data_IF_911215890409
#
_entry.id   IF_911215890409
#
_cell.length_a   1.000
_cell.length_b   1.000
_cell.length_c   1.000
_cell.angle_alpha   90.00
_cell.angle_beta   90.00
_cell.angle_gamma   90.00
#
_symmetry.space_group_name_H-M   'P 1'
#
loop_
_entity.id
_entity.type
_entity.pdbx_description
1 polymer ?
#
# COMPACT_ATOMS: atom_id res chain seq x y z
N UNK A 1 12.95 -0.73 -23.05
CA UNK A 1 11.44 -1.45 -22.55
C UNK A 1 12.39 -2.40 -21.64
N UNK A 2 11.32 -2.59 -20.62
CA UNK A 2 12.67 -2.86 -19.54
C UNK A 2 11.31 -4.27 -19.08
N UNK A 3 11.15 -5.98 -19.29
CA UNK A 3 9.84 -6.70 -19.01
C UNK A 3 10.29 -7.48 -17.94
N UNK A 4 9.94 -7.58 -16.77
CA UNK A 4 9.88 -8.90 -15.84
C UNK A 4 8.69 -9.87 -15.54
N UNK A 5 9.03 -10.74 -15.67
CA UNK A 5 8.10 -12.00 -15.51
C UNK A 5 8.36 -12.54 -13.86
N UNK A 6 7.88 -13.02 -13.12
CA UNK A 6 8.00 -14.00 -11.87
C UNK A 6 6.91 -15.18 -11.56
N UNK A 7 7.29 -15.98 -11.18
CA UNK A 7 6.03 -17.00 -10.55
C UNK A 7 6.50 -17.06 -9.47
N UNK A 8 5.50 -17.05 -8.56
CA UNK A 8 5.67 -16.87 -6.82
C UNK A 8 4.67 -17.96 -6.37
N UNK A 9 5.05 -18.30 -5.12
CA UNK A 9 3.36 -18.74 -4.19
C UNK A 9 2.70 -17.80 -3.96
N UNK A 10 1.19 -18.12 -3.74
CA UNK A 10 0.37 -17.72 -3.48
C UNK A 10 0.33 -16.98 -1.89
N UNK A 11 -0.59 -16.27 -2.09
CA UNK A 11 -0.86 -15.54 -0.28
C UNK A 11 -1.25 -16.26 0.44
N UNK A 12 -1.17 -16.13 1.63
CA UNK A 12 -1.23 -16.37 3.07
C UNK A 12 -2.72 -15.71 3.33
N UNK A 13 -4.04 -16.31 3.12
CA UNK A 13 -5.52 -15.77 3.07
C UNK A 13 -5.78 -15.87 4.28
N UNK A 14 -4.93 -16.43 6.32
CA UNK A 14 -5.28 -16.23 7.03
C UNK A 14 -4.72 -14.96 7.53
N UNK A 15 -4.36 -14.52 6.99
CA UNK A 15 -3.70 -12.94 7.43
C UNK A 15 -4.19 -12.03 6.11
N UNK A 16 -5.07 -12.17 5.84
CA UNK A 16 -5.86 -10.80 5.36
C UNK A 16 -6.40 -10.01 6.43
N UNK A 17 -6.71 -8.54 6.11
CA UNK A 17 -7.79 -8.30 6.66
C UNK A 17 -7.81 -6.94 6.57
N UNK A 18 -8.51 -5.89 7.00
CA UNK A 18 -9.25 -4.40 6.78
C UNK A 18 -7.61 -3.43 6.41
N UNK A 19 -7.24 -3.47 7.76
CA UNK A 19 -5.87 -2.64 7.69
C UNK A 19 -4.99 -2.52 6.78
N UNK A 20 -4.59 -3.79 6.00
CA UNK A 20 -3.91 -4.17 4.94
C UNK A 20 -4.47 -4.75 3.50
N UNK A 21 -5.81 -4.97 3.98
CA UNK A 21 -6.01 -5.83 3.06
C UNK A 21 -5.71 -7.60 2.73
N UNK A 22 -4.66 -7.59 1.41
CA UNK A 22 -4.07 -8.86 1.63
C UNK A 22 -2.02 -8.75 1.39
N UNK A 23 -1.76 -7.85 1.49
CA UNK A 23 -0.65 -7.44 1.75
C UNK A 23 0.04 -8.40 3.36
N UNK A 24 -0.59 -8.71 4.60
CA UNK A 24 -0.33 -9.08 5.30
C UNK A 24 0.12 -11.25 5.02
N UNK A 25 -0.35 -11.43 4.16
CA UNK A 25 -0.55 -13.02 3.28
C UNK A 25 0.93 -12.88 3.02
N UNK A 26 1.60 -12.31 2.58
CA UNK A 26 2.85 -12.17 2.43
C UNK A 26 4.10 -12.35 3.07
N UNK A 27 3.93 -12.42 4.75
CA UNK A 27 4.52 -12.55 5.69
C UNK A 27 4.03 -13.97 6.00
N UNK A 28 3.94 -15.17 5.61
CA UNK A 28 3.30 -16.21 6.62
C UNK A 28 4.24 -16.42 7.75
N UNK A 29 4.28 -16.50 8.94
CA UNK A 29 4.87 -17.17 9.81
C UNK A 29 5.52 -18.43 9.68
N UNK A 30 5.13 -19.15 9.14
CA UNK A 30 5.48 -20.59 8.58
C UNK A 30 6.54 -21.07 7.23
N UNK A 31 8.00 -20.42 7.58
CA UNK A 31 8.97 -20.53 6.65
C UNK A 31 8.87 -22.05 5.32
N UNK A 32 8.04 -23.14 6.62
CA UNK A 32 8.93 -24.48 5.23
C UNK A 32 7.31 -25.28 4.99
N UNK A 33 6.03 -24.40 5.22
CA UNK A 33 5.07 -24.94 4.71
C UNK A 33 4.88 -24.40 3.00
N UNK A 34 4.73 -25.76 2.34
CA UNK A 34 4.58 -25.61 1.08
C UNK A 34 3.81 -25.26 0.48
N UNK A 35 3.64 -23.75 -0.32
CA UNK A 35 2.91 -23.64 -0.92
C UNK A 35 1.95 -24.12 -1.71
N UNK A 36 0.63 -24.56 -1.45
CA UNK A 36 -0.67 -25.17 -2.27
C UNK A 36 -1.35 -23.86 -3.35
N UNK A 37 -0.79 -23.13 -3.26
CA UNK A 37 -1.02 -22.20 -4.63
C UNK A 37 -0.06 -21.32 -5.14
N UNK A 38 -0.42 -20.66 -6.13
CA UNK A 38 0.74 -20.13 -6.82
C UNK A 38 0.46 -18.89 -7.64
N UNK A 39 1.37 -17.79 -7.85
CA UNK A 39 0.71 -16.62 -8.64
C UNK A 39 2.21 -16.30 -9.87
N UNK A 40 1.68 -15.56 -10.64
CA UNK A 40 2.09 -14.80 -11.84
C UNK A 40 2.14 -13.08 -11.05
N UNK A 41 3.53 -12.65 -11.68
CA UNK A 41 3.47 -10.97 -11.80
C UNK A 41 4.28 -11.18 -12.80
N UNK A 42 3.91 -10.04 -13.49
CA UNK A 42 5.21 -9.13 -14.44
C UNK A 42 4.83 -7.48 -14.04
N UNK A 43 5.62 -7.07 -14.87
CA UNK A 43 6.31 -5.60 -14.89
C UNK A 43 6.59 -5.26 -16.18
N UNK A 44 6.16 -4.00 -17.16
CA UNK A 44 6.78 -3.33 -18.38
C UNK A 44 6.77 -1.98 -18.04
N UNK A 45 8.23 -1.54 -17.89
CA UNK A 45 8.34 -0.26 -17.88
C UNK A 45 9.12 0.59 -19.55
N UNK A 46 8.97 1.41 -19.58
CA UNK A 46 8.53 2.21 -20.56
C UNK A 46 9.70 3.26 -20.66
N UNK A 47 10.48 3.93 -21.58
CA UNK A 47 11.94 5.00 -21.02
C UNK A 47 11.73 5.34 -22.25
N UNK A 48 10.77 5.48 -23.16
CA UNK A 48 10.49 6.09 -24.75
C UNK A 48 10.84 7.65 -24.68
N UNK A 49 10.59 8.17 -23.95
CA UNK A 49 10.10 9.62 -23.55
C UNK A 49 11.64 9.49 -22.67
N UNK A 50 12.28 10.48 -23.09
CA UNK A 50 13.38 11.28 -21.97
C UNK A 50 13.21 11.84 -20.78
N UNK A 51 13.45 11.08 -19.93
CA UNK A 51 13.05 12.30 -18.33
C UNK A 51 11.95 11.36 -17.56
N UNK A 52 10.86 10.51 -18.55
CA UNK A 52 9.77 9.92 -18.19
C UNK A 52 9.83 8.31 -18.18
N UNK A 53 9.69 7.60 -17.45
CA UNK A 53 9.39 6.19 -16.73
C UNK A 53 7.88 5.92 -16.52
N UNK A 54 6.94 5.41 -17.66
CA UNK A 54 6.34 4.37 -17.51
C UNK A 54 6.31 3.41 -17.19
N UNK A 55 5.38 3.08 -16.22
CA UNK A 55 5.03 1.21 -15.57
C UNK A 55 3.97 0.80 -15.42
N UNK A 56 3.80 -0.57 -16.49
CA UNK A 56 2.58 -1.44 -15.76
C UNK A 56 2.93 -2.44 -15.20
N UNK A 57 2.46 -2.83 -14.53
CA UNK A 57 2.41 -4.10 -13.72
C UNK A 57 1.31 -4.93 -13.34
N UNK A 58 1.11 -5.71 -13.12
CA UNK A 58 0.11 -7.03 -12.66
C UNK A 58 0.78 -8.51 -11.47
N UNK A 59 -0.51 -8.51 -11.02
CA UNK A 59 -0.71 -10.22 -10.31
C UNK A 59 -1.55 -10.50 -9.82
N UNK A 60 -1.61 -11.99 -10.41
CA UNK A 60 -2.75 -12.79 -10.37
C UNK A 60 -2.44 -14.28 -9.77
N UNK A 61 -3.00 -14.98 -8.95
CA UNK A 61 -2.83 -16.13 -7.97
C UNK A 61 -3.62 -15.93 -7.15
N UNK A 62 -4.19 -17.31 -6.77
CA UNK A 62 -4.57 -17.80 -5.68
C UNK A 62 -3.88 -18.05 -4.20
N UNK A 63 -4.90 -17.39 -3.03
CA UNK A 63 -4.55 -17.59 -1.69
C UNK A 63 -4.35 -18.79 -1.20
N UNK A 64 -4.12 -19.13 0.21
CA UNK A 64 -3.66 -20.16 0.57
C UNK A 64 -3.85 -20.19 2.66
N UNK A 65 -4.43 -21.02 2.61
CA UNK A 65 -4.79 -21.01 4.41
C UNK A 65 -3.40 -21.73 4.87
N UNK A 66 -2.55 -21.52 5.46
CA UNK A 66 -1.26 -22.17 6.26
C UNK A 66 -1.92 -22.36 7.66
N UNK A 67 -2.96 -22.55 8.31
CA UNK A 67 -3.37 -22.55 9.94
C UNK A 67 -3.52 -24.25 9.48
N UNK A 68 -3.04 -25.02 10.27
CA UNK A 68 -2.93 -26.33 10.87
C UNK A 68 -4.55 -26.76 10.74
N UNK A 69 -4.62 -27.82 9.91
CA UNK A 69 -6.10 -28.17 10.32
C UNK A 69 -7.13 -28.45 11.66
N UNK A 70 -5.71 -29.23 12.63
CA UNK A 70 -6.06 -29.30 13.83
C UNK A 70 -6.68 -27.81 14.91
N UNK A 71 -6.35 -26.90 13.98
CA UNK A 71 -6.69 -26.03 14.92
C UNK A 71 -8.02 -25.08 13.97
N UNK A 72 -8.57 -25.79 13.34
CA UNK A 72 -9.92 -25.67 12.28
C UNK A 72 -10.89 -25.54 13.08
N UNK A 73 -11.57 -24.77 13.66
CA UNK A 73 -12.86 -24.92 14.62
C UNK A 73 -14.13 -24.68 13.57
N UNK A 74 -15.09 -26.36 13.51
CA UNK A 74 -15.94 -26.02 12.51
C UNK A 74 -15.83 -26.65 10.98
N UNK A 75 -14.93 -27.80 11.08
CA UNK A 75 -14.29 -28.49 10.15
C UNK A 75 -14.28 -28.42 8.74
N UNK A 76 -15.51 -27.99 8.63
CA UNK A 76 -15.90 -29.14 6.80
C UNK A 76 -16.57 -27.72 6.08
N UNK A 77 -17.28 -26.80 6.87
CA UNK A 77 -17.29 -25.14 6.31
C UNK A 77 -16.57 -24.75 5.21
N UNK A 78 -15.29 -24.61 6.23
CA UNK A 78 -13.98 -24.06 5.71
C UNK A 78 -12.89 -24.91 4.84
N UNK A 79 -13.32 -25.89 4.58
CA UNK A 79 -12.33 -26.74 3.65
C UNK A 79 -12.31 -25.71 3.01
N UNK A 80 -11.00 -25.64 1.92
CA UNK A 80 -10.99 -25.07 0.80
C UNK A 80 -11.32 -23.75 1.08
N UNK A 81 -11.37 -23.12 1.75
CA UNK A 81 -11.68 -21.38 1.62
C UNK A 81 -10.25 -21.06 0.90
N UNK A 82 -10.49 -20.33 0.08
CA UNK A 82 -9.41 -20.30 -1.26
C UNK A 82 -9.93 -18.77 -1.97
N UNK A 83 -9.27 -17.85 -2.40
CA UNK A 83 -9.78 -16.44 -3.04
C UNK A 83 -8.54 -16.64 -4.36
N UNK A 84 -8.54 -15.66 -5.12
CA UNK A 84 -8.00 -15.48 -6.05
C UNK A 84 -7.70 -13.67 -5.83
N UNK A 85 -6.59 -13.30 -5.73
CA UNK A 85 -6.41 -12.24 -5.53
C UNK A 85 -5.97 -11.45 -7.11
N UNK A 86 -6.41 -10.70 -7.16
CA UNK A 86 -6.10 -9.98 -8.64
C UNK A 86 -5.37 -7.97 -8.86
N UNK A 87 -3.92 -8.00 -9.16
CA UNK A 87 -3.65 -6.17 -8.47
C UNK A 87 -3.12 -6.10 -10.27
N UNK A 88 -3.48 -4.90 -10.27
CA UNK A 88 -3.04 -4.10 -11.62
C UNK A 88 -2.48 -2.43 -11.17
N UNK A 89 -1.35 -2.70 -11.44
CA UNK A 89 -0.87 -1.41 -11.27
C UNK A 89 0.16 -0.51 -12.38
N UNK A 90 -0.36 0.87 -11.98
CA UNK A 90 0.23 1.66 -13.09
C UNK A 90 1.19 3.00 -12.67
N UNK A 91 2.46 2.80 -12.47
CA UNK A 91 2.95 3.94 -12.16
C UNK A 91 4.06 4.47 -13.32
N UNK A 92 4.40 5.84 -12.67
CA UNK A 92 5.09 6.86 -13.55
C UNK A 92 5.98 7.77 -12.53
N UNK A 93 7.42 7.91 -13.47
CA UNK A 93 8.31 8.79 -12.76
C UNK A 93 8.72 10.05 -13.61
N UNK A 94 8.32 11.29 -13.84
CA UNK A 94 9.16 11.84 -14.48
C UNK A 94 10.15 12.86 -13.72
N UNK A 95 11.70 12.70 -14.46
CA UNK A 95 13.09 13.01 -13.70
C UNK A 95 13.33 14.00 -15.21
N UNK A 96 13.07 15.47 -15.00
CA UNK A 96 13.55 16.27 -16.03
C UNK A 96 13.30 17.70 -16.04
N UNK A 97 13.74 18.68 -16.58
CA UNK A 97 13.83 20.10 -16.29
C UNK A 97 13.81 20.49 -14.59
N UNK A 98 14.44 20.30 -14.24
CA UNK A 98 14.50 20.38 -12.45
C UNK A 98 13.33 19.75 -11.57
N UNK A 99 12.24 19.33 -12.52
CA UNK A 99 11.25 18.27 -11.63
C UNK A 99 11.53 17.27 -11.21
N UNK A 100 10.52 16.74 -10.23
CA UNK A 100 10.48 15.25 -9.97
C UNK A 100 9.18 14.59 -10.07
N UNK A 101 8.31 14.19 -10.63
CA UNK A 101 7.46 14.28 -10.64
C UNK A 101 6.85 12.55 -10.93
N UNK A 102 5.98 11.99 -9.19
CA UNK A 102 5.92 10.72 -9.36
C UNK A 102 4.52 10.32 -9.23
N UNK A 103 3.96 9.30 -9.43
CA UNK A 103 2.67 9.00 -9.18
C UNK A 103 2.31 7.59 -9.74
N UNK A 104 1.35 6.60 -8.72
CA UNK A 104 0.76 5.70 -8.55
C UNK A 104 -0.67 4.87 -8.76
N UNK A 105 -0.80 4.16 -9.31
CA UNK A 105 -2.55 3.76 -9.50
C UNK A 105 -2.72 2.14 -9.04
N UNK A 106 -3.05 1.61 -8.00
CA UNK A 106 -2.78 0.81 -7.98
C UNK A 106 -4.27 -0.03 -7.54
N UNK A 107 -5.29 -1.07 -7.78
CA UNK A 107 -6.46 -1.51 -7.56
C UNK A 107 -6.22 -3.16 -7.66
N UNK A 108 -6.84 -3.75 -6.78
CA UNK A 108 -6.77 -5.25 -6.44
C UNK A 108 -8.66 -5.83 -6.22
N UNK A 109 -8.39 -6.69 -6.56
CA UNK A 109 -9.43 -7.68 -6.88
C UNK A 109 -9.55 -9.25 -6.52
N UNK A 110 -10.37 -9.27 -4.50
CA UNK A 110 -10.70 -10.40 -3.92
C UNK A 110 -11.50 -11.39 -4.52
N UNK A 111 -11.96 -12.42 -4.78
CA UNK A 111 -12.36 -13.70 -4.81
C UNK A 111 -12.81 -14.34 -3.77
N UNK A 112 -14.33 -14.25 -3.04
CA UNK A 112 -14.61 -15.10 -1.50
C UNK A 112 -14.29 -14.41 -0.57
N UNK A 113 -13.99 -13.19 -1.29
CA UNK A 113 -13.57 -12.00 0.13
C UNK A 113 -14.63 -12.39 1.91
N UNK A 114 -15.83 -12.50 1.65
CA UNK A 114 -16.67 -13.16 2.53
C UNK A 114 -16.49 -14.49 3.31
N UNK A 115 -16.13 -15.27 2.71
CA UNK A 115 -15.90 -16.57 2.88
C UNK A 115 -14.71 -16.71 3.82
N UNK A 116 -13.39 -15.94 3.35
CA UNK A 116 -12.33 -15.62 3.83
C UNK A 116 -12.66 -14.98 5.17
N UNK A 117 -13.06 -13.91 5.47
CA UNK A 117 -13.25 -12.68 6.77
C UNK A 117 -14.41 -13.74 7.61
N UNK A 118 -14.82 -14.49 7.24
CA UNK A 118 -15.72 -15.55 7.84
C UNK A 118 -15.05 -16.53 8.26
N UNK A 119 -13.57 -16.96 8.06
CA UNK A 119 -12.95 -18.16 8.43
C UNK A 119 -12.04 -17.52 9.14
N UNK A 120 -11.73 -16.25 8.79
CA UNK A 120 -10.46 -15.24 9.49
C UNK A 120 -11.11 -14.96 10.91
N UNK A 121 -12.45 -14.72 10.96
CA UNK A 121 -13.39 -14.38 12.42
C UNK A 121 -13.25 -15.81 13.45
N UNK A 122 -13.91 -16.58 12.90
CA UNK A 122 -13.78 -18.27 13.38
C UNK A 122 -12.60 -18.80 13.93
N UNK A 123 -11.40 -18.15 13.55
CA UNK A 123 -10.32 -18.94 13.69
C UNK A 123 -9.71 -18.62 15.56
N UNK A 124 -9.16 -19.28 16.04
CA UNK A 124 -9.20 -19.59 17.51
C UNK A 124 -8.13 -18.73 17.86
N UNK A 125 -8.19 -17.77 19.00
CA UNK A 125 -7.17 -16.48 19.26
C UNK A 125 -6.14 -17.22 19.69
N UNK A 126 -5.43 -18.18 19.49
CA UNK A 126 -3.84 -18.73 18.87
C UNK A 126 -3.45 -18.21 18.01
N UNK A 127 -4.62 -18.40 17.09
CA UNK A 127 -4.34 -18.11 14.82
C UNK A 127 -3.93 -16.88 14.93
N UNK A 128 -2.65 -16.94 13.79
CA UNK A 128 -1.89 -15.74 13.45
C UNK A 128 -3.19 -14.71 13.21
N UNK A 129 -4.41 -15.23 12.46
CA UNK A 129 -5.32 -14.46 11.38
C UNK A 129 -5.77 -13.12 12.34
N UNK A 130 -5.84 -11.56 11.47
CA UNK A 130 -6.37 -10.43 12.37
C UNK A 130 -7.61 -10.30 13.00
N UNK A 131 -8.34 -11.68 12.33
CA UNK A 131 -9.96 -11.67 13.26
C UNK A 131 -11.27 -10.45 12.58
N UNK A 132 -10.25 -10.27 11.05
CA UNK A 132 -10.78 -8.85 10.86
C UNK A 132 -11.71 -9.31 9.25
N UNK A 133 -12.58 -8.31 9.20
CA UNK A 133 -12.70 -8.50 7.40
C UNK A 133 -12.26 -8.31 6.38
N UNK A 134 -12.16 -8.59 5.14
CA UNK A 134 -11.31 -7.94 4.09
C UNK A 134 -12.11 -7.62 2.76
N UNK A 135 -12.13 -6.48 2.74
CA UNK A 135 -12.94 -6.04 1.19
C UNK A 135 -12.45 -7.16 0.06
N UNK A 136 -13.33 -6.83 -0.86
CA UNK A 136 -13.34 -7.55 -1.80
C UNK A 136 -12.46 -7.09 -3.00
N UNK A 137 -12.47 -5.48 -2.61
CA UNK A 137 -11.38 -4.46 -3.36
C UNK A 137 -11.11 -3.78 -2.92
N UNK A 138 -9.74 -3.10 -3.21
CA UNK A 138 -9.33 -2.20 -2.64
C UNK A 138 -8.49 -1.49 -3.60
N UNK A 139 -8.37 0.19 -3.82
CA UNK A 139 -7.31 1.07 -4.30
C UNK A 139 -6.30 1.77 -3.66
N UNK A 140 -5.15 1.74 -4.21
CA UNK A 140 -4.38 2.88 -3.78
C UNK A 140 -3.99 3.67 -4.59
N UNK A 141 -3.68 5.27 -4.77
CA UNK A 141 -2.89 5.94 -5.68
C UNK A 141 -2.31 7.07 -4.87
N UNK A 142 -1.01 7.86 -5.86
CA UNK A 142 -0.41 8.81 -5.22
C UNK A 142 0.00 9.67 -6.04
N UNK A 143 0.34 11.08 -5.54
CA UNK A 143 1.35 11.80 -6.32
C UNK A 143 1.71 12.74 -6.06
N UNK A 144 3.12 12.74 -5.97
CA UNK A 144 4.05 13.50 -5.67
C UNK A 144 5.08 14.78 -7.30
N UNK A 145 5.02 15.92 -6.30
CA UNK A 145 5.46 16.86 -7.00
C UNK A 145 6.58 17.82 -6.65
N UNK A 146 8.23 17.89 -7.01
CA UNK A 146 9.32 18.40 -6.67
C UNK A 146 9.58 19.11 -7.33
N UNK A 147 10.17 21.05 -6.87
CA UNK A 147 10.98 21.18 -8.14
C UNK A 147 12.04 21.93 -7.47
N UNK A 148 13.43 21.76 -8.37
CA UNK A 148 14.83 22.21 -7.64
C UNK A 148 14.81 23.71 -8.11
N UNK A 149 14.04 24.47 -6.62
CA UNK A 149 13.73 25.76 -6.78
C UNK A 149 15.75 26.46 -6.48
N UNK A 150 17.16 25.68 -6.47
CA UNK A 150 18.36 26.27 -6.58
C UNK A 150 18.60 26.29 -7.97
N UNK A 151 18.24 25.26 -8.47
CA UNK A 151 18.40 25.46 -10.41
C UNK A 151 18.21 26.90 -11.02
N UNK A 152 17.57 27.99 -10.11
CA UNK A 152 17.26 29.62 -10.67
C UNK A 152 18.74 30.28 -9.92
N UNK A 153 19.13 29.63 -9.07
CA UNK A 153 20.23 30.17 -8.69
C UNK A 153 21.66 29.91 -9.08
N UNK A 154 22.05 30.51 -10.30
CA UNK A 154 23.56 30.68 -10.60
C UNK A 154 24.60 29.74 -9.81
N UNK A 155 25.19 30.30 -8.68
CA UNK A 155 26.11 30.78 -8.18
C UNK A 155 25.75 29.35 -7.05
N UNK A 156 24.54 28.60 -6.77
CA UNK A 156 24.35 27.21 -6.27
C UNK A 156 24.26 26.12 -6.75
N UNK A 157 23.94 26.12 -7.92
CA UNK A 157 23.94 25.21 -9.27
C UNK A 157 24.83 24.91 -9.95
N UNK A 158 25.73 25.86 -10.19
CA UNK A 158 27.55 25.36 -10.16
C UNK A 158 28.45 24.96 -9.08
N UNK A 159 27.90 25.22 -8.16
CA UNK A 159 28.73 24.53 -6.56
C UNK A 159 27.78 22.85 -6.72
N UNK A 160 26.77 22.74 -7.74
CA UNK A 160 25.96 21.32 -7.48
C UNK A 160 24.97 21.40 -6.41
N UNK A 161 24.54 21.92 -5.71
CA UNK A 161 23.35 21.98 -4.47
C UNK A 161 22.61 22.16 -5.17
N UNK A 162 21.33 21.39 -4.77
CA UNK A 162 20.05 21.25 -4.71
C UNK A 162 19.22 21.60 -4.23
N UNK A 163 18.28 22.11 -4.13
CA UNK A 163 16.73 22.33 -3.27
C UNK A 163 15.75 22.22 -3.70
N UNK A 164 15.01 20.49 -3.63
CA UNK A 164 14.10 20.26 -4.07
C UNK A 164 12.98 20.70 -3.23
N UNK A 165 11.78 21.60 -3.00
CA UNK A 165 10.39 21.75 -2.49
C UNK A 165 9.26 20.93 -2.94
N UNK A 166 8.31 19.98 -2.46
CA UNK A 166 7.61 19.08 -3.03
C UNK A 166 6.54 18.91 -1.99
N UNK A 167 5.37 18.96 -2.82
CA UNK A 167 3.62 18.15 -2.67
C UNK A 167 3.72 17.01 -3.08
N UNK A 168 3.15 16.26 -1.69
CA UNK A 168 2.36 15.22 -1.76
C UNK A 168 0.86 14.78 -1.77
N UNK A 169 0.30 13.74 -2.21
CA UNK A 169 -1.21 12.73 -1.78
C UNK A 169 -1.58 11.76 -1.84
N UNK A 170 -1.54 11.13 -1.15
CA UNK A 170 -1.74 9.89 -1.18
C UNK A 170 -3.37 9.65 -0.67
N UNK A 171 -4.19 8.50 -1.30
CA UNK A 171 -4.96 8.20 -1.11
C UNK A 171 -5.25 6.55 -0.80
N UNK A 172 -5.26 5.87 0.03
CA UNK A 172 -5.67 4.15 -0.06
C UNK A 172 -7.05 3.65 0.30
N UNK A 173 -7.76 3.37 0.24
CA UNK A 173 -8.97 2.32 0.91
C UNK A 173 -8.50 1.26 0.67
N UNK A 174 -8.57 -0.10 1.40
CA UNK A 174 -8.54 -1.46 1.85
C UNK A 174 -9.91 -1.98 1.76
N UNK A 175 -10.83 -1.50 1.79
CA UNK A 175 -12.15 -1.86 1.66
C UNK A 175 -12.84 -1.05 0.67
N UNK A 176 -12.11 -0.81 -0.36
CA UNK A 176 -12.91 0.35 -1.49
C UNK A 176 -14.20 -0.47 -2.20
N UNK A 177 -14.57 -1.49 -1.66
CA UNK A 177 -15.68 -1.98 -2.30
C UNK A 177 -16.30 -3.80 -1.03
N UNK A 178 -16.61 -3.96 -0.72
CA UNK A 178 -16.98 -5.05 0.13
C UNK A 178 -18.10 -6.71 -0.58
N UNK A 179 -17.81 -7.37 0.23
CA UNK A 179 -19.34 -8.41 0.24
C UNK A 179 -20.26 -8.20 0.45
N UNK A 180 -21.52 -8.25 0.30
CA UNK A 180 -22.81 -8.28 0.82
C UNK A 180 -22.50 -8.40 2.48
N UNK A 181 -21.92 -9.54 2.90
CA UNK A 181 -21.65 -10.28 4.32
C UNK A 181 -20.73 -9.72 4.74
N UNK A 182 -19.77 -8.89 4.14
CA UNK A 182 -18.68 -7.86 4.81
C UNK A 182 -19.02 -6.91 5.57
N UNK A 183 -18.92 -6.34 6.65
CA UNK A 183 -19.27 -4.65 7.52
C UNK A 183 -17.73 -4.27 7.03
N UNK A 184 -18.05 -3.11 6.06
CA UNK A 184 -16.95 -1.84 5.21
C UNK A 184 -16.49 -1.51 7.03
N UNK A 185 -15.35 -1.04 7.18
CA UNK A 185 -14.79 -0.17 7.79
C UNK A 185 -14.39 1.13 7.67
N UNK A 186 -15.12 2.17 8.03
CA UNK A 186 -15.18 3.61 6.99
C UNK A 186 -13.74 4.58 7.32
N UNK A 187 -13.02 3.52 8.28
CA UNK A 187 -11.45 3.91 8.72
C UNK A 187 -10.68 3.46 7.91
N UNK A 188 -11.00 2.58 6.51
CA UNK A 188 -10.15 1.81 5.97
C UNK A 188 -9.75 3.26 4.96
N UNK A 189 -10.90 4.16 4.80
CA UNK A 189 -10.46 5.25 3.51
C UNK A 189 -9.75 5.97 4.07
N UNK A 190 -8.10 6.05 3.56
CA UNK A 190 -7.20 7.17 4.17
C UNK A 190 -6.70 7.78 3.06
N UNK A 191 -6.49 9.19 3.74
CA UNK A 191 -5.85 10.50 3.03
C UNK A 191 -4.84 10.64 3.53
N UNK A 192 -3.82 11.22 2.96
CA UNK A 192 -2.56 11.70 3.16
C UNK A 192 -2.50 13.02 2.39
N UNK A 193 -1.70 14.30 2.89
CA UNK A 193 -0.98 15.46 2.38
C UNK A 193 -0.17 15.83 2.96
N UNK A 194 0.93 16.02 2.25
CA UNK A 194 2.86 16.04 3.00
C UNK A 194 2.88 17.31 2.00
N UNK A 195 3.81 18.04 2.03
CA UNK A 195 4.66 19.49 1.56
C UNK A 195 6.28 18.77 2.93
N UNK A 196 7.07 18.52 1.81
CA UNK A 196 8.53 19.11 2.39
C UNK A 196 9.50 19.42 1.97
N UNK A 197 11.06 19.43 2.08
CA UNK A 197 11.99 19.91 1.32
C UNK A 197 12.92 18.54 1.27
N UNK A 198 14.07 17.98 0.00
CA UNK A 198 15.18 17.65 -0.11
C UNK A 198 16.55 18.86 -0.46
N UNK A 199 17.10 18.85 0.65
CA UNK A 199 18.59 19.82 0.51
C UNK A 199 19.14 18.80 -0.11
N UNK A 200 20.66 19.22 -1.11
CA UNK A 200 21.22 18.29 -1.17
C UNK A 200 22.61 19.29 -1.62
N UNK A 201 23.36 19.67 -0.08
CA UNK A 201 24.82 20.44 -0.22
C UNK A 201 25.84 19.56 -0.93
N UNK A 202 25.61 18.72 -1.45
CA UNK A 202 26.50 17.80 -1.95
C UNK A 202 26.01 16.46 -2.73
N UNK A 203 26.34 16.08 -4.09
CA UNK A 203 25.38 15.09 -4.62
C UNK A 203 25.07 13.88 -3.63
N UNK A 204 25.94 13.29 -2.44
CA UNK A 204 26.13 12.23 -2.42
C UNK A 204 25.21 12.02 -0.25
N UNK A 205 24.49 13.71 0.31
CA UNK A 205 24.24 13.77 0.83
C UNK A 205 23.07 14.31 0.84
N UNK A 206 21.73 13.92 1.59
CA UNK A 206 20.41 14.60 1.76
C UNK A 206 19.72 14.99 3.03
N UNK A 207 19.31 15.89 3.26
CA UNK A 207 19.21 16.46 4.62
C UNK A 207 17.45 15.97 3.95
N UNK A 208 16.31 16.09 4.59
CA UNK A 208 15.13 16.00 3.89
C UNK A 208 14.30 16.22 5.47
N UNK A 209 13.27 17.27 5.23
CA UNK A 209 12.25 17.59 6.28
C UNK A 209 10.91 17.33 5.57
N UNK A 210 9.54 16.48 6.31
CA UNK A 210 8.52 16.74 5.63
C UNK A 210 7.31 16.40 6.87
N UNK A 211 6.50 17.55 6.85
CA UNK A 211 4.92 17.56 7.29
C UNK A 211 4.17 17.37 6.76
N UNK A 212 3.32 16.16 7.47
CA UNK A 212 2.43 15.20 6.37
C UNK A 212 0.88 15.59 7.75
N UNK A 213 0.04 15.29 6.97
CA UNK A 213 -1.33 15.12 7.73
C UNK A 213 -2.37 14.23 7.17
N UNK A 214 -2.22 12.81 7.99
CA UNK A 214 -3.40 11.98 7.89
C UNK A 214 -4.76 12.36 8.46
N UNK A 215 -5.67 11.75 7.18
CA UNK A 215 -7.43 12.31 7.08
C UNK A 215 -7.54 10.91 7.06
N UNK A 216 -8.79 10.24 7.86
CA UNK A 216 -8.99 9.54 8.15
C UNK A 216 -10.79 9.73 7.61
N UNK A 217 -11.57 8.94 7.02
CA UNK A 217 -12.80 9.14 6.63
C UNK A 217 -13.55 8.96 7.77
N UNK A 218 -14.38 9.98 7.28
CA UNK A 218 -15.95 10.37 8.05
C UNK A 218 -16.99 9.16 8.51
N UNK A 219 -17.15 8.58 9.68
CA UNK A 219 -18.32 7.53 9.59
C UNK A 219 -19.70 8.06 9.98
N UNK A 220 -20.73 7.55 9.74
CA UNK A 220 -22.32 7.79 10.12
C UNK A 220 -22.52 6.59 11.20
N UNK A 221 -23.03 7.19 12.30
CA UNK A 221 -23.71 6.02 13.52
C UNK A 221 -24.87 6.62 14.27
N UNK A 222 -25.97 5.43 14.95
CA UNK A 222 -27.32 6.10 15.33
C UNK A 222 -26.21 6.12 16.75
N UNK A 223 -26.67 7.10 17.28
CA UNK A 223 -26.92 7.84 19.05
C UNK A 223 -27.73 7.15 19.15
N UNK A 224 -27.20 5.81 20.71
CA UNK A 224 -28.60 5.32 21.42
C UNK A 224 -29.46 5.79 22.23
N UNK A 225 -29.18 6.74 22.36
CA UNK A 225 -29.81 7.83 23.42
C UNK A 225 -30.69 7.98 22.61
N UNK A 226 -30.63 9.23 21.82
CA UNK A 226 -31.66 9.75 20.80
C UNK A 226 -32.01 9.38 19.67
N UNK A 227 -31.59 8.10 19.18
CA UNK A 227 -32.46 7.73 17.66
C UNK A 227 -31.65 8.41 16.54
N UNK A 228 -30.96 9.78 16.65
CA UNK A 228 -30.44 10.36 15.69
C UNK A 228 -29.02 10.07 15.21
N UNK A 229 -29.26 9.93 13.82
CA UNK A 229 -27.89 9.68 13.02
C UNK A 229 -26.69 10.52 13.11
N UNK A 230 -25.96 10.65 13.69
CA UNK A 230 -24.53 11.86 13.92
C UNK A 230 -23.69 11.85 12.93
N UNK A 231 -22.82 12.41 12.45
CA UNK A 231 -21.52 11.91 11.67
C UNK A 231 -20.35 12.00 12.93
N UNK A 232 -19.58 10.76 13.14
CA UNK A 232 -18.40 10.51 13.60
C UNK A 232 -17.08 11.23 13.12
N UNK A 233 -16.18 11.72 13.14
CA UNK A 233 -15.01 11.91 12.74
C UNK A 233 -13.63 11.34 13.51
N UNK A 234 -12.60 10.69 12.63
CA UNK A 234 -11.74 10.20 13.28
C UNK A 234 -10.51 11.49 13.29
N UNK A 235 -9.55 11.05 14.61
CA UNK A 235 -8.68 12.29 14.61
C UNK A 235 -7.38 12.57 13.02
N UNK A 236 -7.45 13.72 12.65
CA UNK A 236 -6.07 13.67 11.87
C UNK A 236 -4.69 13.14 12.63
N UNK A 237 -3.99 12.49 11.79
CA UNK A 237 -2.94 12.45 12.30
C UNK A 237 -1.58 13.31 11.83
N UNK A 238 -1.10 14.35 12.29
CA UNK A 238 -0.34 14.90 11.83
C UNK A 238 1.23 14.11 12.22
N UNK A 239 2.13 14.63 11.55
CA UNK A 239 3.64 14.07 11.43
C UNK A 239 4.52 14.59 10.74
N UNK A 240 5.74 14.78 11.73
CA UNK A 240 6.87 15.82 11.33
C UNK A 240 8.32 14.61 11.12
N UNK A 241 8.36 14.49 10.29
CA UNK A 241 9.89 13.63 9.89
C UNK A 241 11.58 14.34 9.19
N UNK A 242 12.01 14.02 9.69
CA UNK A 242 13.38 14.67 9.96
C UNK A 242 14.74 13.20 9.43
N UNK A 243 15.59 13.83 8.50
CA UNK A 243 16.48 12.97 8.20
C UNK A 243 17.64 13.53 7.53
N UNK A 244 18.63 12.86 7.28
CA UNK A 244 19.74 12.47 6.86
C UNK A 244 20.06 10.90 6.10
N UNK A 245 20.75 11.39 5.01
CA UNK A 245 20.88 10.11 4.57
C UNK A 245 22.00 10.40 3.42
N UNK A 246 23.34 8.97 3.35
CA UNK A 246 24.14 9.20 2.89
C UNK A 246 24.55 7.91 1.63
N UNK A 247 24.76 8.26 0.53
CA UNK A 247 24.64 7.55 -0.80
C UNK A 247 26.06 7.69 -1.07
N UNK A 248 26.66 6.38 -1.20
CA UNK A 248 27.88 6.10 -1.47
C UNK A 248 28.75 4.79 -0.87
N UNK A 249 29.69 5.14 -0.76
CA UNK A 249 30.88 3.81 -0.47
C UNK A 249 31.68 4.09 0.60
N UNK A 250 31.51 4.03 1.87
CA UNK A 250 32.76 4.22 2.46
C UNK A 250 34.08 3.31 2.43
N UNK A 251 34.83 4.41 1.70
CA UNK A 251 36.40 3.64 2.04
C UNK A 251 37.05 3.35 2.99
N UNK A 252 37.45 2.38 3.46
CA UNK A 252 38.39 2.16 4.87
C UNK A 252 39.80 2.79 4.06
#
# INVERSE_FOLDING_TARGET
YKRQVMFLPGLDSDRFGDNGWVSGGAGSPYEFKIANAYAGAFRIDNYSVPGLRLSLSGYAGNSFSNTLSANRTGADRYKDVKGTVMIGAFDFLYDAHNWIVRGNFDYGHLTNSDKISQFNRDMPNASPSPKQYVGSDAIATGVEAGYDIFSQIRKLKERGHRFYVFGRYEFYDSMFDTAKSVIRQDWCGRQRVAVGFNYYPIKNIVIKAEYGIGLLRSYDYTDSATGETRTGRFNNEPSLSLGIAYSGFFRR
#
